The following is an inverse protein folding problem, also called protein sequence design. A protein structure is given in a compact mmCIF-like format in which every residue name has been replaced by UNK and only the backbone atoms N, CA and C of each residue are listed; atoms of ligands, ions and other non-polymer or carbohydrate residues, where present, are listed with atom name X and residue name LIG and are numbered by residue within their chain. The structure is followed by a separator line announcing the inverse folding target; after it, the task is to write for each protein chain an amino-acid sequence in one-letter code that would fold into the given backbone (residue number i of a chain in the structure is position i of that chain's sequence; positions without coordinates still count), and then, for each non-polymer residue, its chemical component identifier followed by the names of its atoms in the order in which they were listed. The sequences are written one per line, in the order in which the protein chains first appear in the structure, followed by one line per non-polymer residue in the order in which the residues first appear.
data_IF_852793209064
#
_entry.id   IF_852793209064
#
_cell.length_a   1.000
_cell.length_b   1.000
_cell.length_c   1.000
_cell.angle_alpha   90.00
_cell.angle_beta   90.00
_cell.angle_gamma   90.00
#
_symmetry.space_group_name_H-M   'P 1'
#
loop_
_entity.id
_entity.type
_entity.pdbx_description
1 polymer ?
#
# COMPACT_ATOMS: atom_id res chain seq x y z
N UNK A 1 0.37 16.73 -6.65
CA UNK A 1 0.07 16.02 -5.05
C UNK A 1 0.31 16.93 -4.66
N UNK A 2 -0.47 16.78 -2.90
CA UNK A 2 -0.31 18.20 -2.07
C UNK A 2 0.45 17.82 -0.90
N UNK A 3 1.05 18.16 -0.20
CA UNK A 3 1.83 17.68 1.23
C UNK A 3 2.82 16.39 1.51
N UNK A 4 3.16 15.72 0.34
CA UNK A 4 3.66 14.92 0.12
C UNK A 4 5.21 15.42 -0.18
N UNK A 5 6.44 15.29 1.19
CA UNK A 5 7.55 16.41 0.48
C UNK A 5 8.48 15.07 -1.00
N UNK A 6 9.31 16.29 -1.21
CA UNK A 6 9.94 15.44 -2.01
C UNK A 6 10.93 14.22 -1.18
N UNK A 7 11.42 13.07 -1.25
CA UNK A 7 11.84 12.46 -0.40
C UNK A 7 13.53 12.07 -1.05
N UNK A 8 13.62 13.19 -2.35
CA UNK A 8 15.02 13.21 -3.04
C UNK A 8 15.59 11.84 -3.42
N UNK A 9 14.49 10.94 -4.01
CA UNK A 9 15.24 9.57 -4.21
C UNK A 9 16.19 9.63 -5.28
N UNK A 10 16.82 8.29 -5.15
CA UNK A 10 17.20 7.99 -6.08
C UNK A 10 17.39 7.11 -6.95
N UNK A 11 17.55 6.71 -8.19
CA UNK A 11 16.91 6.27 -9.34
C UNK A 11 17.89 5.15 -9.87
N UNK A 12 17.55 3.80 -10.73
CA UNK A 12 18.35 2.92 -11.34
C UNK A 12 18.24 3.95 -12.68
N UNK A 13 18.60 2.59 -14.10
CA UNK A 13 18.87 3.28 -15.06
C UNK A 13 17.85 3.50 -15.76
N UNK A 14 16.94 2.46 -15.35
CA UNK A 14 15.55 2.62 -15.99
C UNK A 14 14.20 3.06 -15.22
N UNK A 15 14.90 4.57 -14.39
CA UNK A 15 14.01 5.05 -13.85
C UNK A 15 13.44 5.05 -12.48
N UNK A 16 13.35 3.91 -11.96
CA UNK A 16 12.70 2.78 -10.55
C UNK A 16 13.16 3.26 -9.45
N UNK A 17 12.85 4.06 -8.40
CA UNK A 17 13.22 4.56 -6.88
C UNK A 17 14.17 3.40 -6.60
N UNK A 18 15.09 3.67 -6.08
CA UNK A 18 16.07 2.72 -5.27
C UNK A 18 15.99 3.02 -4.14
N UNK A 19 14.95 2.12 -3.18
CA UNK A 19 14.83 2.05 -1.92
C UNK A 19 14.71 1.41 -1.39
N UNK A 20 15.22 1.48 0.01
CA UNK A 20 15.71 -0.13 1.41
C UNK A 20 14.06 0.13 1.96
N UNK A 21 13.96 -1.42 2.68
CA UNK A 21 12.61 -1.20 3.42
C UNK A 21 12.78 -0.38 4.68
N UNK A 22 13.58 0.18 5.25
CA UNK A 22 13.62 0.86 6.12
C UNK A 22 13.37 2.27 5.55
N UNK A 23 13.82 2.96 4.32
CA UNK A 23 13.13 4.33 3.65
C UNK A 23 12.26 4.17 3.91
N UNK A 24 11.41 3.51 3.17
CA UNK A 24 9.48 3.43 2.84
C UNK A 24 8.83 2.98 3.97
N UNK A 25 9.55 2.54 5.33
CA UNK A 25 8.96 2.86 6.10
C UNK A 25 9.07 3.79 7.23
N UNK A 26 10.08 4.65 7.07
CA UNK A 26 10.45 6.13 7.43
C UNK A 26 9.10 7.25 7.08
N UNK A 27 9.33 6.95 5.74
CA UNK A 27 8.59 8.14 4.54
C UNK A 27 7.21 7.42 4.87
N UNK A 28 6.71 6.59 5.40
CA UNK A 28 5.32 6.04 5.02
C UNK A 28 4.73 6.44 6.78
N UNK A 29 5.84 6.42 7.43
CA UNK A 29 5.98 7.03 9.08
C UNK A 29 5.88 8.45 9.11
N UNK A 30 6.48 9.40 8.30
CA UNK A 30 6.74 10.66 8.21
C UNK A 30 5.44 11.45 7.72
N UNK A 31 4.39 10.74 6.22
CA UNK A 31 3.53 11.84 5.68
C UNK A 31 2.17 11.31 7.20
N UNK A 32 2.16 9.99 7.62
CA UNK A 32 1.28 9.90 8.60
C UNK A 32 1.37 11.15 9.66
N UNK A 33 2.75 10.89 10.14
CA UNK A 33 2.94 11.67 11.64
C UNK A 33 2.90 13.61 10.60
N UNK A 34 2.64 14.18 9.45
CA UNK A 34 2.69 15.22 9.31
C UNK A 34 1.01 15.49 9.05
N UNK A 35 0.46 13.84 8.47
CA UNK A 35 -1.22 14.24 8.55
C UNK A 35 -1.93 14.34 9.89
N UNK A 36 -1.06 14.04 10.79
CA UNK A 36 -1.92 13.72 12.69
C UNK A 36 -1.70 15.18 13.65
N UNK A 37 -0.44 16.04 12.64
CA UNK A 37 -0.33 17.29 12.98
C UNK A 37 -1.84 18.26 12.58
N UNK A 38 -2.42 17.95 11.87
CA UNK A 38 -3.67 18.86 10.83
C UNK A 38 -5.15 17.92 11.40
N UNK A 39 -5.03 16.80 11.65
CA UNK A 39 -5.87 15.78 12.41
C UNK A 39 -6.18 15.48 13.58
N UNK A 40 -6.38 16.19 14.09
CA UNK A 40 -6.32 15.92 16.02
C UNK A 40 -7.16 14.60 16.36
N UNK A 41 -8.40 13.94 15.30
CA UNK A 41 -9.03 13.13 15.64
C UNK A 41 -8.11 11.52 15.08
N UNK A 42 -7.04 12.01 14.40
CA UNK A 42 -5.84 11.00 14.05
C UNK A 42 -4.87 11.19 14.54
N UNK A 43 -4.14 9.86 15.43
CA UNK A 43 -2.66 9.59 15.78
C UNK A 43 -1.53 8.44 15.22
N UNK A 44 -0.81 8.90 14.54
CA UNK A 44 0.27 7.78 14.11
C UNK A 44 0.64 6.81 15.26
N UNK A 45 0.68 7.64 15.91
CA UNK A 45 0.94 6.58 17.56
C UNK A 45 0.29 5.85 18.18
N UNK A 46 -0.98 6.05 18.13
CA UNK A 46 -2.30 5.15 18.35
C UNK A 46 -2.71 4.09 17.71
N UNK A 47 -2.64 2.53 18.55
CA UNK A 47 -3.66 1.56 17.54
C UNK A 47 -4.81 1.89 17.07
N UNK A 48 -5.04 2.20 15.67
CA UNK A 48 -6.41 2.71 14.73
C UNK A 48 -6.12 2.27 13.46
N UNK A 49 -7.62 2.31 12.98
CA UNK A 49 -7.61 2.34 11.11
C UNK A 49 -6.73 3.45 10.50
N UNK A 50 -5.94 2.99 9.58
CA UNK A 50 -5.60 4.68 9.01
C UNK A 50 -6.49 5.08 7.95
N UNK A 51 -7.12 6.38 8.09
CA UNK A 51 -8.00 6.98 7.35
C UNK A 51 -7.72 7.24 5.78
N UNK A 52 -7.49 6.12 5.23
CA UNK A 52 -6.76 6.34 3.67
C UNK A 52 -7.58 6.85 2.58
N UNK A 53 -9.06 7.04 2.46
CA UNK A 53 -9.05 7.68 1.67
C UNK A 53 -9.10 8.94 2.65
N UNK A 54 -9.33 9.76 3.07
CA UNK A 54 -9.20 11.23 3.32
C UNK A 54 -7.89 11.61 3.37
N UNK A 55 -6.60 10.59 3.52
CA UNK A 55 -5.54 11.04 3.32
C UNK A 55 -5.46 11.48 1.87
N UNK A 56 -5.77 10.11 0.92
CA UNK A 56 -5.71 10.51 -0.44
C UNK A 56 -6.38 11.73 -1.04
N UNK A 57 -7.32 11.77 -0.61
CA UNK A 57 -8.31 12.79 -1.11
C UNK A 57 -8.08 14.51 -1.28
N UNK A 58 -8.10 14.50 0.60
CA UNK A 58 -7.69 15.49 1.32
C UNK A 58 -6.47 15.72 1.89
N UNK A 59 -5.23 15.17 2.16
CA UNK A 59 -4.68 15.74 2.23
C UNK A 59 -3.10 15.55 1.22
N UNK A 60 -3.47 14.52 0.16
CA UNK A 60 -2.16 14.32 -0.44
C UNK A 60 -3.35 15.14 -1.82
N UNK A 61 -4.03 15.41 -1.67
CA UNK A 61 -4.76 15.98 -2.81
C UNK A 61 -4.80 15.14 -4.39
N UNK A 62 -5.01 13.79 -4.06
CA UNK A 62 -5.14 12.67 -5.11
C UNK A 62 -6.97 13.04 -5.61
N UNK A 63 -7.26 12.97 -6.48
CA UNK A 63 -8.47 12.50 -7.05
C UNK A 63 -8.50 10.74 -7.44
N UNK A 64 -9.75 10.39 -6.53
CA UNK A 64 -10.16 8.88 -6.84
C UNK A 64 -11.86 9.06 -7.17
N UNK A 65 -11.76 7.57 -7.50
CA UNK A 65 -13.70 7.23 -7.74
C UNK A 65 -13.83 5.81 -7.96
N UNK A 66 -14.60 4.99 -8.09
CA UNK A 66 -14.49 4.10 -8.04
C UNK A 66 -15.64 3.03 -9.06
N UNK A 67 -14.84 2.30 -9.70
CA UNK A 67 -15.79 2.27 -11.30
C UNK A 67 -15.74 0.14 -11.48
N UNK A 68 -16.03 -0.12 -11.57
CA UNK A 68 -16.04 -1.51 -12.38
C UNK A 68 -15.21 -1.97 -13.35
N UNK A 69 -14.24 -2.23 -12.72
CA UNK A 69 -13.62 -2.63 -14.34
C UNK A 69 -14.38 -3.76 -15.17
N UNK A 70 -13.89 -3.47 -16.80
CA UNK A 70 -14.41 -4.16 -18.00
C UNK A 70 -13.34 -5.95 -17.70
N UNK A 71 -12.13 -5.34 -16.85
CA UNK A 71 -11.35 -6.37 -16.69
C UNK A 71 -11.39 -6.84 -15.15
N UNK A 72 -11.95 -8.27 -14.75
CA UNK A 72 -12.35 -8.73 -13.57
C UNK A 72 -11.15 -9.01 -12.65
N UNK A 73 -9.95 -9.15 -12.93
CA UNK A 73 -8.92 -9.01 -12.05
C UNK A 73 -8.75 -7.84 -11.41
N UNK A 74 -9.10 -6.41 -12.17
CA UNK A 74 -8.39 -5.58 -11.96
C UNK A 74 -8.91 -5.25 -10.32
N UNK A 75 -8.20 -4.91 -9.47
CA UNK A 75 -8.75 -4.43 -8.03
C UNK A 75 -8.32 -3.02 -7.63
N UNK A 76 -7.39 -2.35 -8.73
CA UNK A 76 -7.14 -1.15 -8.64
C UNK A 76 -6.36 -0.41 -9.56
N UNK A 77 -6.20 1.02 -10.21
CA UNK A 77 -5.09 1.83 -10.89
C UNK A 77 -4.53 2.77 -10.44
N UNK A 78 -3.65 3.13 -11.14
CA UNK A 78 -3.32 4.59 -10.72
C UNK A 78 -2.75 5.10 -11.97
N UNK A 79 -3.36 6.23 -13.03
CA UNK A 79 -2.92 6.57 -13.86
C UNK A 79 -2.21 8.14 -13.88
N UNK A 80 -0.91 8.01 -14.76
CA UNK A 80 -0.01 8.40 -14.93
C UNK A 80 -0.01 9.53 -15.99
N UNK A 81 -0.84 9.03 -16.83
CA UNK A 81 -1.10 10.18 -18.44
C UNK A 81 -2.76 10.25 -18.08
N UNK A 82 -3.30 11.18 -19.05
CA UNK A 82 -4.41 11.19 -19.08
C UNK A 82 -5.37 10.08 -20.20
N UNK A 83 -6.18 9.40 -19.62
CA UNK A 83 -6.13 8.31 -20.82
C UNK A 83 -7.65 7.65 -20.86
N UNK A 84 -7.65 6.73 -21.38
CA UNK A 84 -9.30 5.84 -21.22
C UNK A 84 -9.37 4.83 -20.36
N UNK A 85 -9.77 4.19 -19.47
CA UNK A 85 -10.09 3.03 -19.15
C UNK A 85 -11.20 2.44 -20.27
N UNK A 86 -11.46 0.95 -19.95
CA UNK A 86 -13.05 0.20 -20.17
C UNK A 86 -13.58 -0.31 -18.50
N UNK A 87 -14.47 0.04 -18.42
CA UNK A 87 -15.83 -0.27 -17.32
C UNK A 87 -16.89 -0.69 -17.98
N UNK A 88 -17.48 -1.08 -16.57
CA UNK A 88 -18.69 -1.84 -16.89
C UNK A 88 -19.73 -0.52 -16.27
N UNK A 89 -20.84 -0.45 -17.12
CA UNK A 89 -22.01 0.61 -16.17
C UNK A 89 -23.26 0.04 -17.43
N UNK A 90 -24.21 -0.34 -16.40
CA UNK A 90 -25.31 -0.56 -16.69
C UNK A 90 -25.35 -2.28 -17.52
N UNK A 91 -24.36 -2.62 -17.34
CA UNK A 91 -23.79 -4.39 -17.77
C UNK A 91 -23.15 -4.31 -19.22
N UNK A 92 -22.63 -3.11 -19.57
CA UNK A 92 -21.77 -2.80 -20.96
C UNK A 92 -20.75 -2.54 -20.54
N UNK A 93 -19.95 -2.32 -21.46
CA UNK A 93 -18.55 -1.72 -21.82
C UNK A 93 -18.70 -0.55 -22.80
N UNK A 94 -18.25 0.21 -21.60
CA UNK A 94 -17.99 1.89 -21.79
C UNK A 94 -16.69 2.38 -21.73
N UNK A 95 -16.37 3.52 -22.18
CA UNK A 95 -14.96 4.22 -21.98
C UNK A 95 -15.41 5.08 -21.03
N UNK A 96 -13.99 5.05 -20.13
CA UNK A 96 -14.11 6.05 -18.83
C UNK A 96 -12.94 6.86 -19.16
N UNK A 97 -13.05 8.10 -19.04
CA UNK A 97 -11.78 9.02 -18.95
C UNK A 97 -11.30 9.56 -17.55
N UNK A 98 -9.95 9.17 -17.73
CA UNK A 98 -9.41 9.06 -16.16
C UNK A 98 -7.90 10.46 -16.53
N UNK A 99 -8.08 11.03 -15.41
CA UNK A 99 -7.12 12.20 -15.40
C UNK A 99 -5.41 11.79 -14.52
N UNK A 100 -4.69 12.68 -15.33
CA UNK A 100 -3.36 12.03 -14.96
C UNK A 100 -3.44 12.39 -13.22
N UNK A 101 -2.90 11.28 -12.19
CA UNK A 101 -2.79 10.69 -11.03
C UNK A 101 -3.74 10.62 -10.45
N UNK A 102 -5.14 10.08 -10.98
CA UNK A 102 -6.11 9.32 -10.59
C UNK A 102 -5.95 8.00 -10.05
N UNK A 103 -6.41 7.92 -8.71
CA UNK A 103 -6.58 6.29 -8.43
C UNK A 103 -7.82 6.15 -8.44
N UNK A 104 -8.38 4.45 -9.47
CA UNK A 104 -9.13 3.87 -9.49
C UNK A 104 -9.08 2.90 -8.59
N UNK A 105 -10.33 2.61 -7.88
CA UNK A 105 -10.41 1.54 -7.43
C UNK A 105 -11.67 0.40 -7.86
N UNK A 106 -11.37 -1.08 -7.94
CA UNK A 106 -13.27 -1.68 -8.27
C UNK A 106 -13.77 -1.41 -7.26
N UNK A 107 -15.04 -1.07 -7.55
CA UNK A 107 -16.22 -0.96 -6.62
C UNK A 107 -16.35 -2.11 -6.22
N UNK A 108 -16.45 -3.54 -6.53
CA UNK A 108 -16.29 -5.44 -5.89
C UNK A 108 -16.14 -4.70 -4.32
N UNK A 109 -14.76 -4.46 -4.24
CA UNK A 109 -14.27 -4.09 -3.01
C UNK A 109 -15.05 -3.18 -1.60
N UNK A 110 -15.66 -2.11 -2.56
CA UNK A 110 -16.53 -1.39 -1.83
C UNK A 110 -17.76 -2.33 -1.01
N UNK A 111 -18.38 -3.29 -2.17
CA UNK A 111 -19.29 -3.54 -1.97
C UNK A 111 -19.96 -4.63 -0.97
N UNK A 112 -18.80 -4.87 -0.53
CA UNK A 112 -18.50 -6.22 0.62
C UNK A 112 -17.76 -5.81 1.68
N UNK A 113 -18.25 -5.80 2.99
CA UNK A 113 -17.33 -4.91 4.23
C UNK A 113 -16.88 -5.73 4.75
N UNK A 114 -16.65 -7.60 4.15
CA UNK A 114 -15.71 -8.16 4.87
C UNK A 114 -14.04 -8.07 3.56
N UNK A 115 -14.25 -7.55 2.88
CA UNK A 115 -13.19 -6.48 1.53
C UNK A 115 -12.87 -5.33 2.17
N UNK A 116 -13.13 -4.82 3.19
CA UNK A 116 -12.37 -3.64 3.60
C UNK A 116 -10.84 -3.59 4.30
N UNK A 117 -10.27 -4.54 4.99
CA UNK A 117 -8.76 -4.94 4.73
C UNK A 117 -8.46 -5.41 3.38
N UNK A 118 -9.22 -5.28 2.44
CA UNK A 118 -8.13 -5.71 1.13
C UNK A 118 -8.15 -4.11 0.16
N UNK A 119 -9.32 -3.85 0.45
CA UNK A 119 -9.84 -2.29 -0.13
C UNK A 119 -8.72 -0.69 0.34
N UNK A 120 -8.81 -1.43 2.02
CA UNK A 120 -7.48 -0.59 2.49
C UNK A 120 -6.18 -0.61 1.84
N UNK A 121 -6.23 -1.59 1.68
CA UNK A 121 -4.62 -2.52 0.93
C UNK A 121 -4.56 -1.84 -0.03
N UNK A 122 -5.66 -1.85 -1.32
CA UNK A 122 -5.25 -1.65 -2.71
C UNK A 122 -5.22 -0.08 -2.72
N UNK A 123 -5.97 0.30 -1.71
CA UNK A 123 -5.92 2.06 -1.82
C UNK A 123 -4.73 2.47 -1.18
N UNK A 124 -3.67 1.74 -0.13
CA UNK A 124 -2.91 2.69 0.01
C UNK A 124 -1.52 1.99 -0.63
N UNK A 125 -1.60 0.29 -1.31
CA UNK A 125 -0.76 0.10 -2.61
C UNK A 125 -0.87 1.20 -3.65
N UNK A 126 -2.27 1.70 -4.40
CA UNK A 126 -2.12 2.40 -5.58
C UNK A 126 -1.39 4.45 -4.82
N UNK A 127 -1.82 4.66 -3.50
CA UNK A 127 -0.82 5.78 -2.86
C UNK A 127 0.25 5.56 -2.88
N UNK A 128 0.81 4.29 -2.79
CA UNK A 128 2.25 3.85 -2.76
C UNK A 128 2.96 4.35 -4.49
N UNK A 129 2.44 3.97 -5.13
CA UNK A 129 2.25 3.85 -7.10
C UNK A 129 2.26 5.68 -6.51
N UNK A 130 1.73 6.44 -6.44
CA UNK A 130 1.53 7.85 -6.67
C UNK A 130 2.65 8.34 -5.83
N UNK A 131 3.09 7.56 -4.79
CA UNK A 131 4.60 8.51 -3.91
C UNK A 131 5.83 8.58 -4.46
N UNK A 132 5.85 6.84 -4.97
CA UNK A 132 7.48 6.71 -5.26
C UNK A 132 7.11 6.97 -7.21
N UNK A 133 5.88 6.36 -7.93
CA UNK A 133 6.21 5.66 -9.22
C UNK A 133 6.18 7.17 -10.12
N UNK A 134 5.69 8.11 -9.75
CA UNK A 134 5.13 9.13 -10.65
C UNK A 134 5.92 9.30 -11.58
N UNK A 135 7.40 9.53 -11.18
CA UNK A 135 8.03 10.18 -12.06
C UNK A 135 8.59 9.60 -13.58
N UNK A 136 8.56 7.65 -13.21
CA UNK A 136 8.96 6.95 -14.22
C UNK A 136 8.10 7.04 -15.77
N UNK A 137 6.72 7.76 -15.55
CA UNK A 137 5.94 8.10 -16.23
C UNK A 137 5.42 9.59 -16.45
N UNK A 138 6.19 10.47 -16.24
CA UNK A 138 6.07 12.14 -16.35
C UNK A 138 7.04 12.08 -17.39
N UNK A 139 8.38 11.88 -17.35
CA UNK A 139 9.48 12.11 -18.37
C UNK A 139 9.09 11.80 -19.83
N UNK A 140 8.77 11.77 -20.88
CA UNK A 140 9.22 11.48 -22.48
C UNK A 140 10.42 11.28 -22.58
N UNK A 141 10.58 9.90 -22.68
CA UNK A 141 12.36 9.75 -23.50
C UNK A 141 12.75 10.27 -24.86
N UNK A 142 13.10 11.38 -24.53
CA UNK A 142 13.48 12.44 -25.99
C UNK A 142 14.88 11.96 -26.02
N UNK A 143 15.35 10.85 -25.37
CA UNK A 143 16.96 10.30 -26.38
C UNK A 143 16.67 8.86 -27.28
N UNK A 144 15.19 8.58 -27.41
CA UNK A 144 14.75 8.26 -28.62
C UNK A 144 14.07 9.19 -29.45
N UNK A 145 15.01 9.16 -30.49
CA UNK A 145 15.08 9.48 -31.93
C UNK A 145 13.68 8.89 -32.54
N UNK A 146 12.41 9.23 -32.56
CA UNK A 146 11.72 7.79 -33.18
C UNK A 146 11.78 7.67 -34.18
N UNK A 147 12.24 6.46 -34.85
CA UNK A 147 12.54 5.84 -35.90
C UNK A 147 11.13 5.93 -37.15
N UNK A 148 11.09 6.36 -37.64
CA UNK A 148 10.01 6.51 -38.94
C UNK A 148 9.11 5.47 -39.20
N UNK A 149 9.65 4.09 -38.69
CA UNK A 149 9.00 2.80 -38.76
C UNK A 149 8.91 1.58 -37.96
N UNK A 150 8.93 2.41 -36.45
CA UNK A 150 8.59 1.85 -35.50
C UNK A 150 7.15 2.38 -34.97
N UNK A 151 6.92 1.02 -34.61
CA UNK A 151 4.97 1.27 -33.62
C UNK A 151 5.16 1.93 -32.72
N UNK A 152 4.53 3.21 -32.52
CA UNK A 152 4.26 4.01 -31.68
C UNK A 152 4.60 3.15 -30.07
N UNK A 153 5.64 3.72 -29.52
CA UNK A 153 5.26 2.77 -28.08
C UNK A 153 4.11 2.64 -27.40
N UNK A 154 3.33 1.64 -27.00
CA UNK A 154 2.31 2.29 -26.49
C UNK A 154 2.93 2.55 -25.00
N UNK A 155 3.09 3.80 -24.88
CA UNK A 155 3.20 4.27 -23.68
C UNK A 155 1.91 3.54 -22.16
N UNK A 156 2.20 2.97 -21.56
CA UNK A 156 1.67 2.12 -20.10
C UNK A 156 1.23 3.28 -19.44
N UNK A 157 -0.21 4.09 -19.61
CA UNK A 157 -0.78 5.43 -19.21
C UNK A 157 -1.01 5.36 -17.83
N UNK A 158 -0.81 3.97 -17.38
CA UNK A 158 -1.49 3.50 -15.76
C UNK A 158 -0.46 2.18 -15.28
N UNK A 159 -0.34 2.37 -14.03
CA UNK A 159 -0.11 1.02 -13.54
C UNK A 159 -1.51 0.21 -12.87
N UNK A 160 -1.58 -1.15 -12.98
CA UNK A 160 -2.88 -2.06 -12.73
C UNK A 160 -2.53 -2.58 -11.75
N UNK A 161 -3.32 -2.83 -10.76
CA UNK A 161 -3.16 -4.04 -9.56
C UNK A 161 -4.31 -5.41 -9.55
N UNK A 162 -3.51 -6.42 -10.09
CA UNK A 162 -4.24 -7.59 -9.86
C UNK A 162 -4.55 -8.03 -8.47
N UNK A 163 -6.03 -8.96 -8.91
CA UNK A 163 -5.95 -9.35 -7.81
C UNK A 163 -4.48 -10.73 -7.42
N UNK A 164 -4.20 -11.29 -8.40
CA UNK A 164 -3.72 -12.42 -8.22
C UNK A 164 -1.86 -12.19 -7.72
N UNK A 165 -1.51 -10.74 -7.87
CA UNK A 165 -0.30 -10.31 -7.03
C UNK A 165 -0.72 -10.50 -5.91
N UNK A 166 -1.72 -9.46 -5.27
CA UNK A 166 -1.86 -9.15 -4.01
C UNK A 166 -1.98 -10.67 -3.03
N UNK A 167 -2.68 -11.84 -4.22
CA UNK A 167 -3.06 -13.13 -3.35
C UNK A 167 -1.65 -13.47 -3.46
N UNK A 168 -0.78 -13.53 -3.80
CA UNK A 168 0.71 -14.14 -4.18
C UNK A 168 2.28 -12.92 -4.06
N UNK A 169 2.07 -12.96 -2.72
CA UNK A 169 3.06 -11.47 -2.50
C UNK A 169 4.44 -12.31 -2.79
N UNK A 170 4.42 -13.52 -2.61
CA UNK A 170 6.17 -14.08 -2.15
C UNK A 170 6.73 -14.85 -3.45
N UNK A 171 5.94 -14.80 -4.55
CA UNK A 171 6.27 -15.24 -6.27
C UNK A 171 7.40 -14.59 -6.69
N UNK A 172 8.75 -14.39 -6.11
CA UNK A 172 9.92 -14.19 -5.76
C UNK A 172 10.46 -13.89 -7.70
N UNK A 173 9.75 -15.03 -8.68
CA UNK A 173 10.33 -15.00 -9.79
C UNK A 173 10.03 -13.85 -10.88
N UNK A 174 10.74 -13.07 -10.67
CA UNK A 174 10.34 -11.73 -11.75
C UNK A 174 9.70 -10.49 -11.08
N UNK A 175 9.30 -10.87 -9.49
CA UNK A 175 8.29 -9.20 -8.97
C UNK A 175 9.07 -8.10 -9.48
N UNK A 176 8.38 -7.19 -10.22
CA UNK A 176 8.37 -5.99 -10.51
C UNK A 176 9.21 -5.33 -9.71
N UNK A 177 10.14 -4.69 -9.16
CA UNK A 177 10.38 -3.93 -7.60
C UNK A 177 9.56 -2.45 -7.93
N UNK A 178 8.38 -2.15 -8.66
CA UNK A 178 7.82 -1.23 -8.47
C UNK A 178 6.64 -1.69 -7.76
N UNK A 179 6.21 -2.69 -8.01
CA UNK A 179 4.96 -3.56 -6.86
C UNK A 179 5.67 -3.81 -5.80
N UNK A 180 6.76 -4.39 -5.35
CA UNK A 180 7.15 -4.35 -4.65
C UNK A 180 7.57 -3.30 -3.36
N UNK A 181 7.69 -2.07 -3.86
CA UNK A 181 7.77 -0.59 -3.43
C UNK A 181 6.53 -0.45 -2.91
N UNK A 182 5.21 -0.70 -3.45
CA UNK A 182 4.21 -0.19 -3.76
C UNK A 182 3.08 -1.13 -2.25
N UNK A 183 3.78 -2.23 -2.53
CA UNK A 183 3.17 -3.33 -1.17
C UNK A 183 3.70 -3.09 -0.07
N UNK A 184 4.66 -2.87 -0.20
CA UNK A 184 5.79 -2.23 1.06
C UNK A 184 5.47 -1.17 1.95
N UNK A 185 5.21 0.07 1.19
CA UNK A 185 4.29 1.18 1.53
C UNK A 185 3.19 1.13 1.90
N UNK A 186 2.34 -0.23 1.31
CA UNK A 186 0.95 0.29 2.01
C UNK A 186 1.17 -0.96 3.28
N UNK A 187 1.93 -2.28 3.17
CA UNK A 187 2.46 -2.35 4.48
C UNK A 187 2.33 -1.62 6.08
N UNK A 188 3.52 -0.33 5.78
CA UNK A 188 4.08 0.08 6.29
C UNK A 188 2.76 1.57 6.71
N UNK A 189 2.05 1.54 5.81
CA UNK A 189 0.96 3.43 5.70
C UNK A 189 -0.12 2.85 6.73
N UNK A 190 -0.64 1.36 6.69
CA UNK A 190 -1.70 1.11 6.94
C UNK A 190 -1.63 -0.09 8.75
N UNK A 191 0.01 -0.23 8.97
CA UNK A 191 -0.05 -0.49 10.19
C UNK A 191 1.69 0.09 10.24
N UNK A 192 1.89 1.36 11.00
CA UNK A 192 3.18 2.05 11.28
C UNK A 192 3.28 1.70 12.65
N UNK A 193 4.69 1.40 12.34
CA UNK A 193 5.52 0.74 13.44
C UNK A 193 5.61 1.00 14.67
N UNK A 194 4.78 2.43 14.91
CA UNK A 194 5.11 3.35 15.88
C UNK A 194 3.39 2.42 16.92
N UNK A 195 2.95 2.71 16.21
CA UNK A 195 0.85 2.24 16.25
C UNK A 195 1.37 0.65 16.36
N UNK A 196 1.92 0.13 15.78
CA UNK A 196 2.34 -1.51 15.95
C UNK A 196 2.55 -1.80 17.47
N UNK A 197 3.64 -1.36 17.60
CA UNK A 197 4.49 -1.08 18.60
C UNK A 197 3.22 -0.81 20.00
N UNK A 198 2.56 0.49 19.97
CA UNK A 198 1.83 0.71 21.17
C UNK A 198 0.55 -0.14 21.18
N UNK A 199 0.23 -1.05 20.55
CA UNK A 199 -0.65 -1.84 20.48
C UNK A 199 -0.07 -3.21 20.85
N UNK A 200 0.89 -3.86 20.54
CA UNK A 200 1.47 -4.72 21.50
C UNK A 200 2.26 -4.71 23.05
N UNK A 201 2.92 -3.14 23.24
CA UNK A 201 2.88 -2.86 24.51
C UNK A 201 2.17 -2.66 25.67
N UNK A 202 0.83 -2.22 25.06
CA UNK A 202 -0.66 -1.86 25.87
C UNK A 202 -0.76 -3.55 26.27
N UNK A 203 -0.95 -4.73 25.59
CA UNK A 203 -1.21 -5.59 25.80
C UNK A 203 -0.27 -6.15 26.37
N UNK A 204 1.00 -6.58 26.40
CA UNK A 204 1.94 -7.31 27.64
C UNK A 204 1.70 -6.35 29.12
N UNK A 205 1.74 -5.28 29.04
CA UNK A 205 1.99 -4.40 30.85
C UNK A 205 3.38 -4.01 30.47
N UNK A 206 4.19 -4.25 29.97
CA UNK A 206 5.85 -4.45 30.02
C UNK A 206 5.95 -2.60 29.76
N UNK A 207 7.59 -2.48 30.76
CA UNK A 207 7.67 -1.25 30.38
C UNK A 207 8.60 -1.00 29.19
N UNK A 208 8.98 0.30 28.60
CA UNK A 208 9.16 0.96 27.38
C UNK A 208 9.89 -0.10 26.93
N UNK A 209 9.41 -1.04 25.63
CA UNK A 209 10.17 -1.30 24.52
C UNK A 209 10.92 -0.58 23.74
N UNK A 210 12.43 -0.81 23.61
CA UNK A 210 13.16 0.27 22.86
C UNK A 210 13.41 -0.03 21.78
N UNK A 211 13.31 0.81 20.95
CA UNK A 211 14.08 0.64 19.07
C UNK A 211 14.98 0.42 18.61
N UNK A 212 15.63 -1.16 18.23
CA UNK A 212 16.64 -0.85 17.96
C UNK A 212 17.82 -2.03 18.39
N UNK A 213 17.23 -2.79 19.35
CA UNK A 213 17.62 -3.60 19.54
C UNK A 213 16.55 -4.88 18.98
N UNK A 214 17.89 -6.22 18.39
CA UNK A 214 16.78 -7.33 17.93
C UNK A 214 16.06 -8.13 19.07
N UNK A 215 14.76 -7.81 18.78
CA UNK A 215 14.06 -8.80 20.10
C UNK A 215 14.29 -9.98 19.89
N UNK A 216 14.59 -10.88 20.85
CA UNK A 216 14.16 -12.55 20.68
C UNK A 216 12.14 -12.43 20.34
N UNK A 217 12.13 -12.76 19.50
CA UNK A 217 10.47 -12.71 18.82
C UNK A 217 9.87 -12.67 19.95
N UNK A 218 9.25 -11.12 20.20
CA UNK A 218 8.53 -10.81 20.99
C UNK A 218 7.21 -11.67 21.81
N UNK A 219 6.68 -12.13 20.94
CA UNK A 219 5.41 -13.07 21.40
C UNK A 219 5.71 -14.66 20.99
N UNK A 220 6.93 -15.27 21.02
CA UNK A 220 7.45 -16.37 20.87
C UNK A 220 7.05 -17.20 21.89
N UNK A 221 7.24 -17.11 22.80
CA UNK A 221 6.60 -17.35 23.96
C UNK A 221 5.10 -17.30 24.49
N UNK A 222 4.04 -17.02 23.60
CA UNK A 222 2.85 -16.24 24.53
C UNK A 222 2.37 -17.95 23.61
N UNK A 223 1.12 -18.05 24.55
CA UNK A 223 0.19 -19.18 24.16
C UNK A 223 -0.38 -19.08 22.69
N UNK A 224 -0.57 -19.95 22.13
CA UNK A 224 -0.78 -19.60 20.97
C UNK A 224 -2.91 -19.35 20.72
N UNK A 225 -3.42 -19.53 21.81
CA UNK A 225 -5.11 -18.99 21.73
C UNK A 225 -4.96 -17.51 22.21
N UNK A 226 -4.14 -17.10 22.90
CA UNK A 226 -4.06 -16.12 23.27
C UNK A 226 -3.62 -15.12 22.34
N UNK A 227 -2.29 -15.38 21.82
CA UNK A 227 -1.82 -14.96 19.99
C UNK A 227 -2.82 -14.47 19.11
N UNK A 228 -4.38 -15.91 19.61
CA UNK A 228 -5.31 -15.71 18.10
C UNK A 228 -5.91 -14.43 18.43
N UNK A 229 -6.23 -14.78 19.72
CA UNK A 229 -7.71 -13.52 19.92
C UNK A 229 -7.15 -12.61 19.78
N UNK A 230 -5.57 -11.71 20.27
CA UNK A 230 -5.05 -10.70 20.34
C UNK A 230 -4.54 -10.35 18.60
N UNK A 231 -4.26 -11.38 17.73
CA UNK A 231 -4.04 -10.86 16.55
C UNK A 231 -5.38 -10.56 15.71
N UNK A 232 -6.43 -11.09 16.22
CA UNK A 232 -7.55 -10.90 15.32
C UNK A 232 -8.26 -9.41 15.99
N UNK A 233 -7.91 -9.01 17.47
CA UNK A 233 -8.06 -7.89 17.62
C UNK A 233 -7.34 -6.68 16.97
N UNK A 234 -5.47 -7.29 16.74
CA UNK A 234 -5.17 -6.22 15.91
C UNK A 234 -5.40 -6.11 14.24
N UNK A 235 -5.59 -6.97 13.92
CA UNK A 235 -6.54 -7.23 12.52
C UNK A 235 -7.73 -6.54 12.29
N UNK A 236 -8.31 -6.21 13.45
CA UNK A 236 -9.99 -5.12 13.92
C UNK A 236 -9.52 -3.95 13.86
N UNK A 237 -8.07 -3.83 14.39
CA UNK A 237 -7.67 -1.87 15.34
C UNK A 237 -7.94 -1.33 13.86
N UNK A 238 -6.48 -2.34 13.01
CA UNK A 238 -5.77 -1.39 12.54
C UNK A 238 -6.61 -1.85 10.47
N UNK A 239 -8.20 -2.43 10.77
CA UNK A 239 -8.61 -3.08 9.35
C UNK A 239 -8.11 -2.96 8.03
N UNK A 240 -7.27 -4.55 8.76
CA UNK A 240 -6.30 -5.05 7.45
C UNK A 240 -6.85 -6.58 7.50
N UNK A 241 -5.83 -7.15 6.13
CA UNK A 241 -6.15 -8.21 6.35
C UNK A 241 -5.67 -9.33 7.56
N UNK A 242 -5.81 -10.60 7.82
CA UNK A 242 -4.87 -11.36 8.29
C UNK A 242 -4.14 -11.94 7.96
N UNK A 243 -3.44 -12.00 6.72
CA UNK A 243 -2.52 -11.96 5.68
C UNK A 243 -1.68 -10.69 5.63
N UNK A 244 -2.14 -9.49 5.50
CA UNK A 244 -1.25 -8.38 5.69
C UNK A 244 -0.54 -7.78 6.68
N UNK A 245 -1.64 -8.45 7.83
CA UNK A 245 -0.89 -8.53 9.26
C UNK A 245 -0.04 -9.23 9.69
N UNK A 246 -0.03 -10.43 9.53
CA UNK A 246 1.52 -11.56 10.03
C UNK A 246 2.31 -11.22 9.15
N UNK A 247 1.99 -10.80 7.74
CA UNK A 247 3.36 -10.00 7.23
C UNK A 247 4.14 -9.00 7.65
N UNK A 248 3.23 -7.82 8.03
CA UNK A 248 3.97 -6.62 8.74
C UNK A 248 4.24 -7.49 9.98
N UNK A 249 4.27 -7.96 11.07
CA UNK A 249 4.30 -8.37 12.49
C UNK A 249 5.65 -9.18 12.07
N UNK A 250 5.78 -10.05 11.21
CA UNK A 250 7.67 -11.06 10.92
C UNK A 250 7.98 -10.02 10.10
N UNK A 251 7.67 -8.95 9.46
CA UNK A 251 8.84 -7.95 9.03
C UNK A 251 9.22 -6.83 10.10
N UNK A 252 8.81 -6.67 11.39
CA UNK A 252 8.66 -6.10 12.37
C UNK A 252 9.44 -6.80 13.74
N UNK A 253 9.88 -8.12 12.95
CA UNK A 253 10.19 -8.89 14.25
C UNK A 253 9.46 -9.45 15.40
N UNK A 254 7.90 -9.16 15.14
CA UNK A 254 7.10 -9.85 16.45
C UNK A 254 6.59 -11.34 16.80
N UNK A 255 6.98 -12.15 15.44
CA UNK A 255 6.76 -13.31 15.10
C UNK A 255 7.79 -13.77 14.57
N UNK A 256 7.96 -15.15 14.60
CA UNK A 256 8.93 -15.60 13.26
C UNK A 256 7.45 -16.11 12.09
N UNK A 257 8.35 -16.58 10.88
CA UNK A 257 7.70 -16.96 9.62
C UNK A 257 7.51 -19.01 9.75
N UNK A 258 7.47 -19.11 11.26
CA UNK A 258 7.24 -20.56 11.00
C UNK A 258 6.33 -20.83 10.84
N UNK A 259 5.83 -22.48 10.75
CA UNK A 259 4.78 -23.25 10.82
C UNK A 259 3.94 -22.94 12.35
N UNK A 260 4.27 -22.13 12.95
CA UNK A 260 3.82 -22.13 14.49
C UNK A 260 2.35 -20.95 14.17
N UNK A 261 2.29 -20.16 12.99
CA UNK A 261 1.37 -19.19 12.83
C UNK A 261 0.46 -19.55 11.65
N UNK A 262 1.13 -20.84 10.74
CA UNK A 262 0.37 -20.93 9.48
C UNK A 262 -0.94 -21.11 9.47
N UNK A 263 -1.85 -21.23 10.58
CA UNK A 263 -3.37 -21.31 10.88
C UNK A 263 -3.77 -19.93 11.32
N UNK A 264 -3.40 -18.42 10.97
CA UNK A 264 -3.75 -17.94 11.32
C UNK A 264 -4.97 -16.83 10.01
#
# INVERSE_FOLDING_TARGET
MKNIPDFNLRYSKEDTPILKAVEIDNHASFILQEYSKSHPEYSFLNPQATPIENIIELYCGISMDYQLFAEENILGMTSFSEGCINIIRDGKTVPYKVEKGTIIISSELEADEKQEGRLNYTLAHELGHNVYHRRKFEEPDYSSQPSLFDEEPKEEFAITCHRDNIENPDNTQGRDWVEWQADYFASCFLMPKEAVTEFWKNYRKEPEFVFGEEPEPYLAEMPYNEFKTEFLRFVNTFKVSKKAAKIRLIKLNYITGGKAYDCL
#
